data_IF_622753608460
#
_entry.id   IF_622753608460
#
_cell.length_a   1.000
_cell.length_b   1.000
_cell.length_c   1.000
_cell.angle_alpha   90.00
_cell.angle_beta   90.00
_cell.angle_gamma   90.00
#
_symmetry.space_group_name_H-M   'P 1'
#
loop_
_entity.id
_entity.type
_entity.pdbx_description
1 polymer ?
#
# COMPACT_ATOMS: atom_id res chain seq x y z
N UNK A 1 -1.24 -9.96 -10.96
CA UNK A 1 -2.23 -8.77 -11.57
C UNK A 1 -1.27 -8.61 -12.90
N UNK A 2 -2.30 -7.88 -13.78
CA UNK A 2 -1.54 -7.83 -15.37
C UNK A 2 -0.89 -5.96 -15.06
N UNK A 3 -0.25 -5.75 -15.62
CA UNK A 3 0.56 -4.47 -15.48
C UNK A 3 -0.25 -3.66 -16.53
N UNK A 4 -0.36 -2.23 -16.92
CA UNK A 4 -0.90 -1.13 -17.55
C UNK A 4 0.20 -1.44 -18.82
N UNK A 5 -0.64 -1.47 -20.02
CA UNK A 5 0.21 -1.12 -21.28
C UNK A 5 -0.64 -0.56 -22.23
N UNK A 6 -0.11 -0.08 -23.04
CA UNK A 6 -0.44 0.83 -23.50
C UNK A 6 -1.75 0.94 -24.59
N UNK A 7 -2.32 -0.46 -24.81
CA UNK A 7 -3.39 -1.00 -25.44
C UNK A 7 -4.86 -1.17 -24.40
N UNK A 8 -3.90 -1.87 -23.32
CA UNK A 8 -4.69 -2.54 -22.56
C UNK A 8 -4.08 -2.00 -20.50
N UNK A 9 -5.43 -1.09 -20.38
CA UNK A 9 -5.03 -0.53 -19.32
C UNK A 9 -4.58 -1.64 -17.65
N UNK A 10 -6.23 -2.51 -17.95
CA UNK A 10 -6.53 -3.12 -17.15
C UNK A 10 -7.10 -2.77 -15.62
N UNK A 11 -7.09 -4.15 -14.87
CA UNK A 11 -7.74 -2.99 -13.61
C UNK A 11 -6.74 -1.89 -13.07
N UNK A 12 -5.55 -1.91 -12.75
CA UNK A 12 -5.00 -0.56 -12.41
C UNK A 12 -4.95 0.63 -13.43
N UNK A 13 -5.32 0.40 -14.63
CA UNK A 13 -5.71 1.40 -15.72
C UNK A 13 -6.74 1.71 -15.30
N UNK A 14 -8.10 0.79 -15.20
CA UNK A 14 -9.43 1.12 -14.79
C UNK A 14 -9.53 2.01 -13.49
N UNK A 15 -9.36 1.77 -12.40
CA UNK A 15 -9.06 2.09 -10.65
C UNK A 15 -8.81 3.47 -10.88
N UNK A 16 -7.44 3.87 -11.63
CA UNK A 16 -7.00 5.12 -11.92
C UNK A 16 -7.39 6.12 -12.87
N UNK A 17 -8.06 5.63 -13.74
CA UNK A 17 -8.77 6.68 -14.49
C UNK A 17 -10.37 7.04 -14.12
N UNK A 18 -10.90 5.62 -13.52
CA UNK A 18 -12.40 5.85 -12.84
C UNK A 18 -12.56 7.14 -11.69
N UNK A 19 -13.12 8.43 -11.58
CA UNK A 19 -12.89 9.38 -10.45
C UNK A 19 -13.07 9.07 -9.33
N UNK A 20 -14.07 8.07 -9.35
CA UNK A 20 -15.18 8.01 -8.06
C UNK A 20 -14.79 6.45 -7.49
N UNK A 21 -14.00 5.56 -7.94
CA UNK A 21 -13.48 4.53 -7.17
C UNK A 21 -11.87 4.87 -6.37
N UNK A 22 -12.32 4.81 -4.67
CA UNK A 22 -11.25 4.48 -4.56
C UNK A 22 -10.31 3.11 -4.61
N UNK A 23 -8.66 3.44 -3.76
CA UNK A 23 -7.61 2.73 -3.97
C UNK A 23 -7.25 2.34 -2.93
N UNK A 24 -6.58 1.82 -1.81
CA UNK A 24 -5.78 1.42 -1.41
C UNK A 24 -3.97 1.03 -1.87
N UNK A 25 -3.23 1.45 -1.04
CA UNK A 25 -1.91 1.69 -1.68
C UNK A 25 -0.49 1.24 -0.32
N UNK A 26 0.09 0.20 -0.26
CA UNK A 26 0.67 0.19 0.75
C UNK A 26 2.31 0.72 0.67
N UNK A 27 2.64 1.93 1.03
CA UNK A 27 3.37 2.92 1.00
C UNK A 27 4.80 2.54 2.01
N UNK A 28 5.23 1.00 2.02
CA UNK A 28 6.56 0.45 2.22
C UNK A 28 7.80 1.09 1.34
N UNK A 29 7.65 1.00 -0.07
CA UNK A 29 8.54 1.43 -1.15
C UNK A 29 9.06 -0.45 -1.31
N UNK A 30 8.49 -1.13 -1.04
CA UNK A 30 9.12 -2.96 -1.56
C UNK A 30 7.39 -3.16 -2.39
N UNK A 31 6.50 -3.03 -1.80
CA UNK A 31 5.64 -3.43 -2.77
C UNK A 31 5.08 -2.58 -4.06
N UNK A 32 5.48 -0.80 -3.78
CA UNK A 32 4.96 -0.08 -4.60
C UNK A 32 6.11 1.15 -4.95
N UNK A 33 6.93 1.36 -6.16
CA UNK A 33 7.74 1.87 -6.48
C UNK A 33 6.88 3.52 -6.41
N UNK A 34 7.82 4.71 -5.06
CA UNK A 34 7.22 5.80 -4.82
C UNK A 34 6.84 6.82 -6.52
N UNK A 35 7.86 6.57 -7.27
CA UNK A 35 7.33 7.34 -8.51
C UNK A 35 5.69 6.85 -8.64
N UNK A 36 4.91 5.89 -9.15
CA UNK A 36 3.55 4.89 -9.02
C UNK A 36 2.88 5.61 -7.66
N UNK A 37 3.17 5.54 -6.48
CA UNK A 37 2.53 6.24 -5.39
C UNK A 37 1.89 7.87 -5.95
N UNK A 38 3.12 8.22 -6.29
CA UNK A 38 2.83 9.75 -6.36
C UNK A 38 1.93 10.28 -8.40
N UNK A 39 2.34 9.22 -8.95
CA UNK A 39 1.29 9.21 -10.15
C UNK A 39 -0.37 8.59 -9.41
N UNK A 40 -0.27 7.54 -8.76
CA UNK A 40 -1.53 7.47 -8.23
C UNK A 40 -1.85 8.62 -7.34
N UNK A 41 -1.08 9.06 -6.64
CA UNK A 41 -2.15 10.58 -5.80
C UNK A 41 -2.44 11.35 -6.65
N UNK A 42 -1.94 11.95 -7.94
CA UNK A 42 -2.02 13.19 -8.84
C UNK A 42 -3.39 12.50 -9.83
N UNK A 43 -3.62 11.34 -9.59
CA UNK A 43 -4.91 10.73 -10.82
C UNK A 43 -6.37 10.63 -9.24
N UNK A 44 -5.91 10.17 -8.41
CA UNK A 44 -7.29 9.80 -7.39
C UNK A 44 -6.87 10.51 -6.44
N UNK A 45 -6.55 11.63 -5.90
CA UNK A 45 -6.71 12.57 -5.20
C UNK A 45 -7.35 11.95 -4.11
N UNK A 46 -8.27 12.56 -3.48
CA UNK A 46 -8.80 12.00 -2.50
C UNK A 46 -9.48 10.54 -2.16
N UNK A 47 -9.29 10.14 -3.78
CA UNK A 47 -9.79 8.65 -3.03
C UNK A 47 -8.43 7.64 -2.84
N UNK A 48 -7.41 8.08 -2.98
CA UNK A 48 -6.01 7.48 -2.54
C UNK A 48 -5.76 6.97 -1.62
N UNK A 49 -6.16 5.83 -0.82
CA UNK A 49 -6.43 5.53 1.01
C UNK A 49 -4.93 4.67 1.29
N UNK A 50 -3.66 5.40 1.99
CA UNK A 50 -2.85 4.70 2.62
C UNK A 50 -3.43 3.25 3.44
N UNK A 51 -3.22 2.39 2.68
CA UNK A 51 -3.23 1.19 4.19
C UNK A 51 -1.21 0.30 3.81
N UNK A 52 -1.70 -0.58 5.38
CA UNK A 52 -0.50 -1.63 5.57
C UNK A 52 -0.54 -2.45 4.96
N UNK A 53 -1.91 -3.49 4.95
CA UNK A 53 -1.47 -4.76 4.17
C UNK A 53 -0.94 -5.54 5.55
N UNK A 54 -0.55 -5.03 6.79
CA UNK A 54 0.34 -5.45 7.86
C UNK A 54 -0.17 -6.94 8.09
N UNK A 55 1.38 -7.57 8.62
CA UNK A 55 1.27 -9.06 8.87
C UNK A 55 2.00 -8.76 10.51
N UNK A 56 1.85 -10.06 11.19
CA UNK A 56 2.18 -10.34 11.74
C UNK A 56 3.36 -9.84 12.99
N UNK A 57 4.72 -9.63 11.82
CA UNK A 57 5.86 -8.74 12.02
C UNK A 57 5.67 -7.18 11.81
N UNK A 58 4.63 -6.64 12.08
CA UNK A 58 4.36 -5.25 12.12
C UNK A 58 4.90 -5.11 13.49
N UNK A 59 5.37 -4.23 13.96
CA UNK A 59 4.92 -3.71 15.71
C UNK A 59 5.54 -5.02 16.43
N UNK A 60 6.19 -5.84 15.83
CA UNK A 60 6.47 -7.06 16.33
C UNK A 60 8.04 -7.14 16.27
N UNK A 61 8.81 -8.50 16.98
CA UNK A 61 10.35 -8.80 16.81
C UNK A 61 9.98 -10.50 16.41
N UNK A 62 9.77 -11.00 15.09
CA UNK A 62 9.22 -12.09 14.97
C UNK A 62 9.49 -12.67 13.46
N UNK A 63 10.65 -13.57 13.51
CA UNK A 63 11.22 -14.14 12.07
C UNK A 63 10.29 -15.01 11.58
N UNK A 64 9.10 -15.37 11.63
CA UNK A 64 8.32 -16.21 10.91
C UNK A 64 6.91 -16.27 11.69
N UNK A 65 5.77 -16.74 10.63
CA UNK A 65 4.50 -16.93 11.39
C UNK A 65 3.67 -17.34 10.04
N UNK A 66 2.81 -17.89 10.66
CA UNK A 66 1.81 -18.93 9.94
C UNK A 66 1.02 -17.43 9.15
N UNK A 67 0.59 -17.61 7.62
CA UNK A 67 -0.33 -17.14 6.76
C UNK A 67 -0.90 -17.72 5.97
N UNK A 68 -2.45 -18.49 6.03
CA UNK A 68 -3.02 -18.85 5.00
C UNK A 68 -2.33 -19.89 4.38
N UNK A 69 -2.00 -20.99 5.65
CA UNK A 69 -1.42 -22.16 6.19
C UNK A 69 -0.34 -22.33 6.08
N UNK A 70 0.58 -21.17 5.14
CA UNK A 70 2.10 -21.57 5.01
C UNK A 70 3.20 -20.70 5.83
N UNK A 71 4.13 -21.26 6.04
CA UNK A 71 5.43 -20.43 6.79
C UNK A 71 5.93 -19.03 6.23
N UNK A 72 5.71 -17.83 6.52
CA UNK A 72 6.41 -16.95 6.09
C UNK A 72 6.95 -16.15 6.90
N UNK A 73 8.31 -15.99 6.32
CA UNK A 73 9.42 -14.96 6.66
C UNK A 73 9.44 -13.84 6.56
N UNK A 74 9.75 -12.89 7.88
CA UNK A 74 10.42 -11.94 7.67
C UNK A 74 12.11 -11.75 7.24
N UNK A 75 12.24 -10.99 5.97
CA UNK A 75 13.79 -10.86 5.68
C UNK A 75 13.70 -9.50 5.34
N UNK A 76 14.19 -8.65 5.58
CA UNK A 76 14.49 -7.13 5.16
C UNK A 76 13.64 -6.87 4.85
N UNK A 77 13.08 -6.40 5.84
CA UNK A 77 11.63 -5.49 5.93
C UNK A 77 10.79 -6.65 4.80
N UNK A 78 10.67 -7.61 4.59
CA UNK A 78 9.51 -8.45 3.91
C UNK A 78 9.22 -9.73 4.32
N UNK A 79 8.00 -9.62 4.32
CA UNK A 79 7.21 -11.24 4.40
C UNK A 79 6.89 -11.95 3.59
N UNK A 80 8.28 -13.03 3.18
CA UNK A 80 8.12 -13.83 1.79
C UNK A 80 7.76 -15.13 2.32
N UNK A 81 6.99 -16.01 1.24
CA UNK A 81 7.06 -17.16 1.84
C UNK A 81 8.56 -17.77 0.68
N UNK A 82 8.58 -19.19 1.13
CA UNK A 82 9.56 -19.67 0.67
C UNK A 82 10.39 -19.56 -0.73
N UNK A 83 9.40 -19.31 -2.11
CA UNK A 83 10.06 -18.66 -2.48
C UNK A 83 10.49 -17.36 -3.50
N UNK A 84 10.54 -16.50 -2.00
CA UNK A 84 10.37 -15.24 -2.01
C UNK A 84 8.83 -14.62 -2.67
N UNK A 85 7.67 -15.13 -2.29
CA UNK A 85 6.26 -14.47 -2.74
C UNK A 85 6.14 -13.38 -1.40
N UNK A 86 5.92 -12.25 -2.20
CA UNK A 86 5.39 -11.10 -0.96
C UNK A 86 4.04 -12.05 -0.68
N UNK A 87 3.88 -12.09 0.54
CA UNK A 87 2.89 -12.21 1.67
C UNK A 87 2.53 -11.63 2.70
N UNK A 88 2.16 -9.92 2.22
CA UNK A 88 1.54 -8.99 3.31
C UNK A 88 2.84 -7.96 3.22
N UNK A 89 2.72 -7.31 4.06
CA UNK A 89 3.92 -6.18 4.81
C UNK A 89 4.52 -6.17 6.25
N UNK A 90 5.23 -5.74 6.57
CA UNK A 90 5.47 -5.27 8.09
C UNK A 90 5.03 -3.75 8.50
N UNK A 91 4.99 -3.32 7.46
CA UNK A 91 4.44 -1.39 7.36
C UNK A 91 3.60 -1.37 8.55
N UNK A 92 3.92 0.00 9.57
CA UNK A 92 2.64 0.38 10.84
C UNK A 92 1.88 1.65 9.94
N UNK A 93 0.97 2.24 10.03
CA UNK A 93 0.04 3.08 9.76
C UNK A 93 1.29 4.55 9.87
N UNK A 94 2.36 4.61 11.07
CA UNK A 94 2.98 6.08 11.36
C UNK A 94 4.18 6.00 10.33
N UNK A 95 4.70 4.27 10.13
CA UNK A 95 5.44 4.39 8.82
C UNK A 95 5.09 4.82 7.65
N UNK A 96 4.28 4.11 7.22
CA UNK A 96 3.20 5.03 5.86
C UNK A 96 2.90 6.33 5.51
N UNK A 97 2.52 7.02 6.78
CA UNK A 97 2.89 9.04 6.60
C UNK A 97 3.98 9.09 6.58
N UNK A 98 4.77 8.46 7.15
CA UNK A 98 6.46 9.21 7.12
C UNK A 98 6.97 8.74 5.76
N UNK A 99 6.56 7.70 5.26
CA UNK A 99 7.51 7.61 3.59
C UNK A 99 6.33 8.02 2.58
N UNK A 100 5.44 8.86 2.25
CA UNK A 100 4.42 9.17 1.94
C UNK A 100 5.02 10.45 1.88
N UNK A 101 5.20 11.47 2.96
CA UNK A 101 5.66 12.82 3.30
C UNK A 101 7.22 12.91 2.73
N UNK A 102 8.30 11.95 3.42
CA UNK A 102 9.59 11.76 3.14
C UNK A 102 9.62 11.99 1.49
N UNK A 103 8.99 10.76 0.76
CA UNK A 103 9.47 10.29 -0.44
C UNK A 103 8.00 10.39 -1.44
N UNK A 104 7.49 10.53 -1.15
CA UNK A 104 5.93 11.56 -2.31
C UNK A 104 6.10 12.38 -2.49
N UNK A 105 6.43 13.35 -1.31
CA UNK A 105 6.25 14.88 -0.94
C UNK A 105 4.79 15.13 -0.90
N UNK A 106 3.82 14.33 -0.53
CA UNK A 106 2.90 15.00 -0.17
C UNK A 106 2.61 15.38 1.33
N UNK A 107 1.84 16.52 1.28
CA UNK A 107 1.57 17.15 2.11
C UNK A 107 1.09 16.23 3.89
N UNK A 108 1.57 16.97 5.07
CA UNK A 108 1.39 15.59 6.05
C UNK A 108 -0.31 15.80 6.86
N UNK A 109 -0.85 16.88 6.54
CA UNK A 109 -2.36 17.45 6.08
C UNK A 109 -3.31 16.33 5.86
N UNK A 110 -2.87 16.81 4.26
CA UNK A 110 -3.04 15.69 3.07
C UNK A 110 -3.31 13.95 3.55
N UNK A 111 -2.27 13.95 3.97
CA UNK A 111 -1.77 12.39 4.44
C UNK A 111 -2.35 11.87 5.50
N UNK A 112 -2.65 13.23 6.31
CA UNK A 112 -3.47 12.52 7.78
C UNK A 112 -5.14 12.63 7.76
N UNK A 113 -5.57 13.21 7.14
CA UNK A 113 -7.11 12.66 6.47
C UNK A 113 -7.16 11.71 5.42
N UNK A 114 -6.41 11.68 5.00
CA UNK A 114 -6.37 10.24 3.95
C UNK A 114 -5.86 8.49 4.55
N UNK A 115 -5.09 8.95 5.43
CA UNK A 115 -4.66 7.55 6.58
C UNK A 115 -5.68 7.68 7.82
N UNK A 116 -6.28 8.20 8.05
CA UNK A 116 -6.93 8.05 9.24
C UNK A 116 -8.63 7.75 8.86
N UNK A 117 -9.21 7.06 10.12
CA UNK A 117 -10.23 5.46 10.02
C UNK A 117 -11.38 6.36 9.48
N UNK A 118 -11.38 7.98 9.51
CA UNK A 118 -12.54 8.87 8.41
C UNK A 118 -12.51 8.74 6.80
N UNK A 119 -11.50 8.93 6.21
CA UNK A 119 -11.43 8.31 4.81
C UNK A 119 -11.65 6.71 4.90
N UNK A 120 -11.09 5.88 5.61
CA UNK A 120 -11.60 4.65 5.85
C UNK A 120 -13.48 4.06 5.64
N UNK A 121 -13.48 5.44 6.42
CA UNK A 121 -15.31 5.07 6.50
C UNK A 121 -16.28 5.77 5.39
N UNK A 122 -15.69 6.39 4.86
CA UNK A 122 -16.07 7.18 3.13
C UNK A 122 -16.02 5.88 2.50
N UNK A 123 -14.24 5.14 2.48
CA UNK A 123 -14.15 3.82 1.61
C UNK A 123 -15.26 2.45 1.65
N UNK A 124 -15.45 2.31 2.87
CA UNK A 124 -16.56 1.40 3.04
C UNK A 124 -17.70 2.13 2.81
N UNK A 125 -18.06 2.70 2.32
CA UNK A 125 -19.86 3.11 1.67
C UNK A 125 -19.50 2.99 0.23
#
# INVERSE_FOLDING_TARGET
MPYITGREPGLAGAVLDEADIYCGVIADGLHVDYANIRNAKRLKGDKLCLVTDATAPAGANIEQFIFAGKTIYYRNGLCVDENGTLSGSSLTMIEGVRNLVAHCGIALDEVAAHGNALSGSRYRR
#
